data_IF_776263858177
#
_entry.id   IF_776263858177
#
_cell.length_a   1.000
_cell.length_b   1.000
_cell.length_c   1.000
_cell.angle_alpha   90.00
_cell.angle_beta   90.00
_cell.angle_gamma   90.00
#
_symmetry.space_group_name_H-M   'P 1'
#
loop_
_entity.id
_entity.type
_entity.pdbx_description
1 polymer ?
#
# COMPACT_ATOMS: atom_id res chain seq x y z
N UNK A 1 -2.75 -6.58 -29.88
CA UNK A 1 -2.05 -5.30 -29.65
C UNK A 1 -2.32 -5.24 -27.81
N UNK A 2 -1.16 -5.84 -27.27
CA UNK A 2 -1.14 -6.17 -26.11
C UNK A 2 -0.08 -5.29 -25.29
N UNK A 3 0.95 -4.75 -25.90
CA UNK A 3 2.16 -4.45 -25.78
C UNK A 3 2.43 -3.10 -24.47
N UNK A 4 1.74 -2.14 -24.87
CA UNK A 4 1.91 -1.39 -24.31
C UNK A 4 1.17 -0.81 -22.63
N UNK A 5 0.53 -1.92 -22.20
CA UNK A 5 -0.16 -1.94 -21.06
C UNK A 5 1.09 -2.74 -20.10
N UNK A 6 1.65 -3.53 -20.68
CA UNK A 6 3.10 -4.32 -20.03
C UNK A 6 4.24 -3.68 -19.77
N UNK A 7 4.11 -2.35 -20.68
CA UNK A 7 5.05 -1.44 -20.59
C UNK A 7 4.79 -0.85 -19.76
N UNK A 8 3.32 -0.13 -19.09
CA UNK A 8 3.07 0.55 -18.00
C UNK A 8 3.60 -0.06 -16.86
N UNK A 9 3.13 -1.45 -16.71
CA UNK A 9 3.27 -2.23 -15.72
C UNK A 9 4.47 -2.65 -15.06
N UNK A 10 5.61 -2.89 -16.08
CA UNK A 10 7.12 -2.88 -15.87
C UNK A 10 7.57 -1.51 -14.94
N UNK A 11 6.91 -0.14 -15.99
CA UNK A 11 7.26 1.49 -15.65
C UNK A 11 6.99 1.59 -13.95
N UNK A 12 5.84 1.23 -13.85
CA UNK A 12 4.90 1.40 -12.92
C UNK A 12 6.04 0.91 -11.61
N UNK A 13 6.28 -0.32 -11.91
CA UNK A 13 7.12 -2.07 -11.09
C UNK A 13 8.34 -0.79 -10.77
N UNK A 14 9.35 -0.80 -11.97
CA UNK A 14 10.73 -0.29 -11.38
C UNK A 14 10.61 1.35 -10.55
N UNK A 15 9.88 2.27 -11.30
CA UNK A 15 9.09 3.38 -10.33
C UNK A 15 9.05 2.90 -8.96
N UNK A 16 8.19 2.02 -8.65
CA UNK A 16 7.78 1.65 -7.12
C UNK A 16 9.13 1.32 -6.34
N UNK A 17 9.91 0.23 -7.17
CA UNK A 17 10.93 -0.37 -6.77
C UNK A 17 12.05 0.93 -5.95
N UNK A 18 12.34 1.87 -6.77
CA UNK A 18 13.07 2.88 -6.86
C UNK A 18 12.42 3.57 -5.52
N UNK A 19 11.32 3.97 -5.62
CA UNK A 19 10.45 4.88 -4.07
C UNK A 19 10.83 3.67 -2.79
N UNK A 20 10.36 2.42 -3.28
CA UNK A 20 10.61 1.97 -1.38
C UNK A 20 12.47 1.87 -1.37
N UNK A 21 12.93 1.66 -2.07
CA UNK A 21 14.45 2.03 -1.46
C UNK A 21 15.27 3.44 -1.15
N UNK A 22 14.14 4.32 -1.56
CA UNK A 22 14.13 5.98 -0.94
C UNK A 22 13.74 5.91 0.42
N UNK A 23 12.76 5.50 0.71
CA UNK A 23 11.62 4.63 1.79
C UNK A 23 12.43 4.18 3.11
N UNK A 24 13.48 3.86 2.80
CA UNK A 24 14.54 2.54 3.23
C UNK A 24 15.81 3.36 3.49
N UNK A 25 16.15 4.27 2.82
CA UNK A 25 17.14 5.15 3.08
C UNK A 25 16.83 5.52 4.34
N UNK A 26 15.82 6.73 4.08
CA UNK A 26 15.38 7.70 5.03
C UNK A 26 14.94 7.21 6.44
N UNK A 27 14.79 5.92 6.54
CA UNK A 27 14.71 4.94 7.91
C UNK A 27 13.17 5.38 8.17
N UNK A 28 12.54 5.64 7.82
CA UNK A 28 10.95 5.98 8.06
C UNK A 28 10.13 4.97 8.11
N UNK A 29 10.35 3.57 7.52
CA UNK A 29 9.96 2.31 7.51
C UNK A 29 10.92 1.39 8.56
N UNK A 30 9.60 0.91 8.92
CA UNK A 30 10.26 -0.22 10.28
C UNK A 30 10.73 -1.84 9.03
N UNK A 31 11.57 -2.46 9.66
CA UNK A 31 12.13 -3.20 8.62
C UNK A 31 11.04 -4.14 7.83
N UNK A 32 10.30 -4.46 8.69
CA UNK A 32 8.60 -5.55 8.67
C UNK A 32 8.88 -5.29 7.12
N UNK A 33 7.98 -4.03 7.44
CA UNK A 33 7.15 -2.47 6.56
C UNK A 33 8.43 -2.22 5.06
N UNK A 34 9.08 -2.96 5.24
CA UNK A 34 9.88 -2.68 3.68
C UNK A 34 9.70 -3.90 3.25
N UNK A 35 9.95 -5.05 3.87
CA UNK A 35 10.09 -6.39 3.37
C UNK A 35 8.61 -6.94 3.01
N UNK A 36 7.10 -6.66 3.27
CA UNK A 36 6.42 -6.31 3.22
C UNK A 36 6.04 -5.82 1.38
N UNK A 37 6.15 -4.63 1.48
CA UNK A 37 6.22 -4.24 0.17
C UNK A 37 7.34 -4.40 -0.70
N UNK A 38 8.35 -4.86 -0.44
CA UNK A 38 9.48 -5.45 -1.38
C UNK A 38 8.55 -6.52 -2.04
N UNK A 39 8.35 -7.36 -1.26
CA UNK A 39 7.19 -8.76 -1.99
C UNK A 39 6.24 -8.28 -2.47
N UNK A 40 5.24 -7.27 -2.16
CA UNK A 40 4.20 -6.66 -3.03
C UNK A 40 4.58 -6.90 -4.64
N UNK A 41 5.55 -5.30 -4.62
CA UNK A 41 6.41 -5.12 -6.04
C UNK A 41 7.15 -6.33 -6.40
N UNK A 42 7.73 -7.62 -6.14
CA UNK A 42 8.01 -8.37 -7.02
C UNK A 42 6.81 -9.48 -7.27
N UNK A 43 6.23 -9.45 -6.68
CA UNK A 43 4.69 -10.30 -6.99
C UNK A 43 3.61 -9.19 -8.30
N UNK A 44 3.59 -8.10 -7.86
CA UNK A 44 3.32 -6.93 -8.92
C UNK A 44 4.11 -7.26 -10.33
N UNK A 45 5.09 -6.95 -10.26
CA UNK A 45 6.67 -7.61 -11.34
C UNK A 45 5.60 -8.70 -11.90
N UNK A 46 6.13 -9.99 -11.06
CA UNK A 46 6.31 -11.58 -11.80
C UNK A 46 4.56 -11.54 -12.40
N UNK A 47 3.92 -11.01 -12.27
CA UNK A 47 2.30 -11.13 -12.76
C UNK A 47 1.96 -10.06 -13.62
N UNK A 48 2.38 -9.08 -13.71
CA UNK A 48 2.71 -8.50 -14.97
C UNK A 48 3.61 -9.16 -16.02
N UNK A 49 4.68 -9.52 -15.80
CA UNK A 49 5.77 -10.60 -16.62
C UNK A 49 5.06 -12.21 -17.38
N UNK A 50 4.25 -12.21 -16.51
CA UNK A 50 3.29 -13.70 -16.60
C UNK A 50 1.78 -13.94 -16.78
N UNK A 51 1.33 -12.84 -17.65
CA UNK A 51 -0.36 -12.88 -17.98
C UNK A 51 -0.81 -14.21 -18.36
N UNK A 52 -0.27 -15.43 -18.56
CA UNK A 52 -0.73 -16.50 -18.65
C UNK A 52 -0.99 -17.58 -17.41
N UNK A 53 -0.36 -16.83 -16.05
CA UNK A 53 -0.93 -17.53 -14.69
C UNK A 53 -2.23 -17.38 -14.67
N UNK A 54 -2.53 -15.75 -14.87
CA UNK A 54 -3.52 -15.14 -14.79
C UNK A 54 -4.68 -15.84 -15.69
N UNK A 55 -4.29 -16.18 -16.73
CA UNK A 55 -5.30 -16.68 -17.72
C UNK A 55 -6.13 -18.57 -17.54
N UNK A 56 -4.69 -18.67 -16.30
CA UNK A 56 -4.79 -20.21 -15.85
C UNK A 56 -6.28 -19.94 -14.93
N UNK A 57 -5.94 -18.98 -13.84
CA UNK A 57 -7.24 -18.88 -13.04
C UNK A 57 -8.13 -17.80 -13.26
N UNK A 58 -8.52 -16.92 -14.49
CA UNK A 58 -9.49 -16.62 -15.09
C UNK A 58 -10.73 -17.51 -15.65
N UNK A 59 -10.33 -19.10 -16.35
CA UNK A 59 -11.20 -19.78 -16.88
C UNK A 59 -11.94 -20.38 -15.49
N UNK A 60 -11.29 -20.73 -14.08
CA UNK A 60 -11.87 -21.59 -13.13
C UNK A 60 -12.79 -21.02 -12.45
N UNK A 61 -12.72 -19.05 -12.16
CA UNK A 61 -13.59 -18.71 -11.15
C UNK A 61 -14.22 -17.37 -11.77
N UNK A 62 -14.04 -16.49 -12.80
CA UNK A 62 -15.09 -15.41 -13.07
C UNK A 62 -15.17 -14.62 -14.64
N UNK A 63 -15.02 -16.32 -15.52
CA UNK A 63 -15.28 -15.76 -16.45
C UNK A 63 -15.16 -14.51 -17.23
N UNK A 64 -13.63 -13.62 -16.58
CA UNK A 64 -13.30 -12.31 -17.24
C UNK A 64 -12.79 -12.04 -18.87
N UNK A 65 -13.07 -12.28 -19.61
CA UNK A 65 -12.77 -12.42 -20.98
C UNK A 65 -11.12 -11.59 -21.21
N UNK A 66 -10.89 -10.86 -20.16
CA UNK A 66 -9.68 -10.21 -20.21
C UNK A 66 -8.91 -9.74 -19.10
N UNK A 67 -7.79 -11.06 -18.90
CA UNK A 67 -6.54 -11.10 -17.92
C UNK A 67 -6.61 -9.55 -17.29
N UNK A 68 -6.42 -8.64 -17.72
CA UNK A 68 -6.15 -7.22 -17.85
C UNK A 68 -7.29 -6.55 -16.58
N UNK A 69 -9.17 -6.89 -16.89
CA UNK A 69 -10.00 -6.29 -15.86
C UNK A 69 -9.58 -7.24 -14.41
N UNK A 70 -9.10 -8.21 -14.11
CA UNK A 70 -8.84 -8.94 -13.02
C UNK A 70 -7.47 -8.32 -12.44
N UNK A 71 -6.82 -7.59 -13.07
CA UNK A 71 -5.83 -6.88 -12.38
C UNK A 71 -6.40 -5.73 -11.83
N UNK A 72 -6.91 -5.08 -12.52
CA UNK A 72 -8.18 -3.44 -12.39
C UNK A 72 -8.85 -4.01 -10.90
N UNK A 73 -9.48 -4.45 -10.70
CA UNK A 73 -9.99 -5.06 -9.75
C UNK A 73 -9.64 -5.48 -8.14
N UNK A 74 -8.23 -6.09 -8.99
CA UNK A 74 -7.55 -6.85 -7.56
C UNK A 74 -6.89 -5.07 -7.00
N UNK A 75 -5.83 -4.70 -7.89
CA UNK A 75 -5.01 -3.16 -7.77
C UNK A 75 -6.27 -2.34 -7.43
N UNK A 76 -7.31 -2.32 -7.55
CA UNK A 76 -8.68 -1.39 -6.75
C UNK A 76 -8.74 -1.49 -5.27
N UNK A 77 -9.24 -3.16 -5.08
CA UNK A 77 -9.27 -3.88 -3.52
C UNK A 77 -7.86 -3.65 -2.86
N UNK A 78 -6.75 -4.00 -3.75
CA UNK A 78 -5.47 -3.50 -3.11
C UNK A 78 -5.19 -2.09 -2.74
N UNK A 79 -5.81 -1.05 -3.37
CA UNK A 79 -5.82 -0.15 -3.13
C UNK A 79 -6.55 0.79 -2.02
N UNK A 80 -7.84 0.52 -2.17
CA UNK A 80 -9.37 0.19 -1.26
C UNK A 80 -8.29 -0.13 0.08
N UNK A 81 -7.99 -1.41 0.55
CA UNK A 81 -7.07 -2.09 1.84
C UNK A 81 -6.05 -0.88 2.19
N UNK A 82 -5.11 -0.32 1.48
CA UNK A 82 -4.37 0.75 1.93
C UNK A 82 -5.18 2.15 2.64
N UNK A 83 -6.10 2.54 1.95
CA UNK A 83 -6.68 3.57 2.42
C UNK A 83 -7.44 3.74 3.35
N UNK A 84 -7.53 2.14 3.83
CA UNK A 84 -8.56 2.13 5.10
C UNK A 84 -7.21 1.74 6.03
N UNK A 85 -6.56 1.38 6.13
CA UNK A 85 -5.26 1.00 6.65
C UNK A 85 -4.72 2.56 6.84
N UNK A 86 -4.71 3.20 6.26
CA UNK A 86 -4.25 4.34 6.48
C UNK A 86 -4.97 5.44 7.18
N UNK A 87 -6.18 5.28 6.83
CA UNK A 87 -7.65 6.10 7.47
C UNK A 87 -7.20 5.75 9.18
N UNK A 88 -7.02 4.00 9.10
CA UNK A 88 -7.22 3.70 10.90
C UNK A 88 -5.93 4.40 11.31
N UNK A 89 -4.66 4.19 10.05
CA UNK A 89 -3.41 4.80 11.56
C UNK A 89 -3.55 6.39 12.24
N UNK A 90 -3.87 7.11 10.51
CA UNK A 90 -3.98 9.05 11.07
C UNK A 90 -5.45 8.28 12.23
N UNK A 91 -6.48 7.80 12.20
CA UNK A 91 -7.32 8.33 13.64
C UNK A 91 -6.45 7.59 14.69
N UNK A 92 -6.16 6.99 14.45
CA UNK A 92 -4.69 6.47 16.34
C UNK A 92 -4.37 7.41 16.50
N UNK A 93 -2.73 7.67 15.72
CA UNK A 93 -1.89 9.22 15.86
C UNK A 93 -2.78 10.25 15.81
N UNK A 94 -4.61 10.87 15.54
CA UNK A 94 -4.89 11.78 15.99
C UNK A 94 -5.81 11.48 17.94
N UNK A 95 -5.73 10.61 17.90
CA UNK A 95 -5.91 10.54 19.05
C UNK A 95 -4.97 10.24 20.23
N UNK A 96 -4.07 9.87 19.84
CA UNK A 96 -2.91 10.15 20.78
C UNK A 96 -2.30 11.41 20.94
N UNK A 97 -2.55 12.35 20.00
CA UNK A 97 -2.09 13.25 20.01
C UNK A 97 -3.34 14.42 20.83
N UNK A 98 -4.62 14.17 20.82
CA UNK A 98 -5.78 14.85 21.80
C UNK A 98 -5.22 14.50 22.98
N UNK A 99 -4.98 12.72 22.90
CA UNK A 99 -4.82 12.88 24.49
C UNK A 99 -3.78 13.39 25.18
N UNK A 100 -2.26 13.46 24.49
CA UNK A 100 -1.37 14.61 25.34
C UNK A 100 -1.70 15.77 25.02
N UNK A 101 -2.39 15.98 24.63
CA UNK A 101 -2.71 17.78 24.62
C UNK A 101 -3.90 18.38 26.16
N UNK A 102 -4.79 17.17 25.87
CA UNK A 102 -5.13 17.07 26.57
C UNK A 102 -4.64 17.07 28.28
N UNK A 103 -3.88 16.03 28.49
CA UNK A 103 -3.00 15.81 29.59
C UNK A 103 -1.90 16.93 29.99
N UNK A 104 -1.30 17.50 28.88
CA UNK A 104 -0.81 18.71 29.22
C UNK A 104 -1.48 19.96 29.63
N UNK A 105 -2.98 20.12 28.77
CA UNK A 105 -3.80 21.48 29.40
C UNK A 105 -4.33 20.77 31.25
N UNK A 106 -4.71 20.11 31.34
CA UNK A 106 -4.93 19.07 32.64
C UNK A 106 -3.72 19.63 33.61
N UNK A 107 -2.22 19.23 33.83
CA UNK A 107 -1.74 19.54 34.13
C UNK A 107 -1.33 20.89 34.15
N UNK A 108 -1.30 21.96 33.33
CA UNK A 108 -1.04 23.39 33.23
C UNK A 108 -2.15 23.91 34.40
N UNK A 109 -3.31 23.54 34.48
CA UNK A 109 -4.44 23.86 35.00
C UNK A 109 -4.52 23.24 36.75
N UNK A 110 -3.41 22.63 37.05
CA UNK A 110 -3.40 21.78 38.39
C UNK A 110 -2.06 23.22 38.74
N UNK A 111 -1.12 22.89 37.79
CA UNK A 111 0.06 24.34 38.24
C UNK A 111 -0.29 25.16 38.80
N UNK A 112 -1.24 25.85 38.15
CA UNK A 112 -1.93 27.31 38.56
C UNK A 112 -2.55 27.46 39.81
N UNK A 113 -3.08 26.05 40.31
CA UNK A 113 -4.34 26.17 41.13
C UNK A 113 -3.19 26.01 42.77
N UNK A 114 -2.32 25.49 42.72
CA UNK A 114 -0.92 25.56 43.46
C UNK A 114 -0.07 26.59 43.72
#
# INVERSE_FOLDING_TARGET
MIQGIQLIGVFVGLFMLYYSYVYIKRKEFTMKEAVFWLMVWIALIALSLFPQVLNAMSWYVFRVQRTMDMLIIFGFFFLAMIIFYMYTLVRTSQRQIDAIVRNLALEKVQKKKK
#
